data_IF_130241189670
#
_entry.id   IF_130241189670
#
_cell.length_a   1.000
_cell.length_b   1.000
_cell.length_c   1.000
_cell.angle_alpha   90.00
_cell.angle_beta   90.00
_cell.angle_gamma   90.00
#
_symmetry.space_group_name_H-M   'P 1'
#
loop_
_entity.id
_entity.type
_entity.pdbx_description
1 polymer ?
#
# COMPACT_ATOMS: atom_id res chain seq x y z
N UNK A 1 -13.55 -6.95 23.23
CA UNK A 1 -13.90 -7.63 22.16
C UNK A 1 -12.94 -7.27 20.87
N UNK A 2 -12.71 -7.61 19.96
CA UNK A 2 -12.20 -7.38 18.57
C UNK A 2 -12.68 -6.92 17.84
N UNK A 3 -13.13 -6.35 16.91
CA UNK A 3 -13.58 -6.76 14.91
C UNK A 3 -12.10 -6.72 13.99
N UNK A 4 -12.91 -7.52 13.06
CA UNK A 4 -12.02 -7.53 12.31
C UNK A 4 -12.34 -7.11 10.99
N UNK A 5 -11.90 -6.46 9.70
CA UNK A 5 -12.16 -5.85 8.96
C UNK A 5 -11.04 -5.84 7.69
N UNK A 6 -11.96 -6.06 6.71
CA UNK A 6 -10.75 -6.30 5.55
C UNK A 6 -10.25 -4.89 4.92
N UNK A 7 -9.23 -4.21 4.31
CA UNK A 7 -8.71 -3.72 4.26
C UNK A 7 -9.38 -3.10 2.81
N UNK A 8 -9.29 -1.75 2.38
CA UNK A 8 -9.88 -1.05 1.20
C UNK A 8 -8.39 -1.02 0.13
N UNK A 9 -8.80 -1.38 -1.15
CA UNK A 9 -7.58 -0.89 -2.27
C UNK A 9 -7.58 0.57 -2.51
N UNK A 10 -8.37 1.13 -2.09
CA UNK A 10 -8.51 2.65 -2.38
C UNK A 10 -8.18 3.54 -1.44
N UNK A 11 -7.11 4.30 -1.71
CA UNK A 11 -6.50 5.28 -0.64
C UNK A 11 -7.03 6.33 -0.70
N UNK A 12 -7.38 7.33 0.37
CA UNK A 12 -8.04 8.83 0.14
C UNK A 12 -7.12 9.44 0.77
N UNK A 13 -5.68 10.33 0.65
CA UNK A 13 -5.32 11.39 1.52
C UNK A 13 -5.48 12.88 1.43
N UNK A 14 -6.87 13.35 0.65
CA UNK A 14 -7.12 14.88 0.42
C UNK A 14 -8.15 15.01 1.19
N UNK A 15 -8.99 14.17 1.77
CA UNK A 15 -10.31 14.11 2.85
C UNK A 15 -9.63 14.65 3.99
N UNK A 16 -9.99 15.99 4.60
CA UNK A 16 -9.63 16.45 6.20
C UNK A 16 -10.17 15.32 6.40
N UNK A 17 -9.21 14.84 7.48
CA UNK A 17 -8.84 14.07 8.94
C UNK A 17 -9.99 14.59 9.61
N UNK A 18 -10.62 13.92 10.13
CA UNK A 18 -11.93 13.86 11.57
C UNK A 18 -10.99 14.29 12.94
N UNK A 19 -10.02 13.68 12.90
CA UNK A 19 -9.06 13.30 14.11
C UNK A 19 -7.66 13.47 13.68
N UNK A 20 -6.93 14.32 14.78
CA UNK A 20 -5.79 14.49 14.77
C UNK A 20 -4.72 13.09 15.11
N UNK A 21 -5.79 12.55 16.25
CA UNK A 21 -5.04 11.53 17.11
C UNK A 21 -4.84 10.10 16.47
N UNK A 22 -3.09 9.77 16.01
CA UNK A 22 -2.79 8.46 15.52
C UNK A 22 -1.89 7.63 16.23
N UNK A 23 -1.63 6.79 15.68
CA UNK A 23 -0.92 6.02 16.15
C UNK A 23 0.45 4.91 15.33
N UNK A 24 1.66 4.56 15.66
CA UNK A 24 2.24 3.84 14.15
C UNK A 24 2.23 2.90 14.31
N UNK A 25 2.26 2.06 13.25
CA UNK A 25 1.90 0.57 12.57
C UNK A 25 2.91 -0.20 13.67
N UNK A 26 2.59 -1.53 14.17
CA UNK A 26 3.97 -2.31 15.12
C UNK A 26 4.54 -3.25 14.30
N UNK A 27 4.50 -3.31 13.00
CA UNK A 27 4.76 -4.91 12.36
C UNK A 27 5.79 -3.58 11.24
N UNK A 28 6.84 -2.71 11.40
CA UNK A 28 7.17 -1.91 10.11
C UNK A 28 8.10 -2.78 9.77
N UNK A 29 9.36 -3.61 10.54
CA UNK A 29 10.17 -4.28 9.83
C UNK A 29 9.71 -5.05 9.35
N UNK A 30 8.80 -6.13 9.45
CA UNK A 30 8.02 -6.66 8.65
C UNK A 30 7.25 -6.23 7.11
N UNK A 31 6.79 -5.08 7.30
CA UNK A 31 6.24 -4.37 5.95
C UNK A 31 7.43 -3.80 5.14
N UNK A 32 8.54 -3.37 5.98
CA UNK A 32 9.60 -3.06 5.02
C UNK A 32 10.02 -4.23 4.15
N UNK A 33 10.47 -5.21 4.59
CA UNK A 33 10.80 -6.67 4.06
C UNK A 33 9.87 -7.04 3.02
N UNK A 34 8.84 -6.73 2.88
CA UNK A 34 7.89 -7.23 2.02
C UNK A 34 7.83 -6.04 0.57
N UNK A 35 8.00 -4.50 0.92
CA UNK A 35 8.55 -3.26 0.15
C UNK A 35 9.84 -3.70 -0.69
N UNK A 36 10.55 -4.41 0.07
CA UNK A 36 12.17 -4.65 -0.44
C UNK A 36 12.35 -5.49 -1.86
N UNK A 37 10.99 -6.50 -1.45
CA UNK A 37 10.87 -7.60 -2.76
C UNK A 37 10.31 -6.67 -4.18
N UNK A 38 9.20 -5.93 -3.18
CA UNK A 38 8.12 -5.28 -4.34
C UNK A 38 8.45 -4.20 -4.87
N UNK A 39 10.16 -3.32 -4.68
CA UNK A 39 10.50 -2.25 -5.01
C UNK A 39 11.43 -2.47 -6.71
N UNK A 40 12.15 -3.82 -7.09
CA UNK A 40 12.55 -3.78 -8.37
C UNK A 40 11.49 -4.10 -9.00
N UNK A 41 10.10 -4.45 -8.53
CA UNK A 41 9.76 -5.08 -10.22
C UNK A 41 9.14 -3.91 -10.83
N UNK A 42 8.79 -4.36 -11.85
CA UNK A 42 8.43 -3.23 -13.52
C UNK A 42 7.01 -3.08 -12.79
N UNK A 43 6.35 -2.03 -13.45
CA UNK A 43 4.49 -1.75 -13.47
C UNK A 43 4.19 -2.90 -14.03
N UNK A 44 4.69 -3.79 -15.29
CA UNK A 44 4.06 -5.08 -16.06
C UNK A 44 4.04 -6.38 -14.96
N UNK A 45 5.30 -6.38 -14.21
CA UNK A 45 5.28 -7.36 -13.47
C UNK A 45 4.38 -7.30 -11.97
N UNK A 46 4.32 -5.90 -11.42
CA UNK A 46 3.59 -5.86 -10.72
C UNK A 46 1.65 -6.37 -10.87
N UNK A 47 1.49 -5.26 -12.57
CA UNK A 47 -0.21 -5.41 -12.88
C UNK A 47 -0.44 -7.17 -13.02
N UNK A 48 0.65 -8.06 -13.62
CA UNK A 48 0.45 -9.60 -13.67
C UNK A 48 0.32 -9.90 -12.37
N UNK A 49 1.77 -9.29 -11.67
CA UNK A 49 0.96 -10.52 -10.04
C UNK A 49 0.42 -9.77 -9.07
N UNK A 50 -0.86 -8.76 -9.66
CA UNK A 50 -1.78 -8.70 -9.07
C UNK A 50 -2.88 -8.27 -9.57
N UNK A 51 -3.39 -8.69 -10.49
CA UNK A 51 -4.38 -8.55 -11.24
C UNK A 51 -4.52 -7.17 -11.45
N UNK A 52 -3.81 -6.07 -12.07
CA UNK A 52 -4.13 -4.61 -11.52
C UNK A 52 -4.51 -4.24 -12.97
N UNK A 53 -4.83 -3.05 -13.04
CA UNK A 53 -4.77 -1.83 -14.40
C UNK A 53 -3.52 -1.24 -14.81
N UNK A 54 -3.07 -1.35 -15.47
CA UNK A 54 -1.63 -0.48 -15.95
C UNK A 54 -1.48 0.67 -15.00
N UNK A 55 -2.46 1.61 -15.23
CA UNK A 55 -2.63 2.78 -14.19
C UNK A 55 -2.08 2.50 -12.70
N UNK A 56 -2.99 1.34 -12.04
CA UNK A 56 -2.91 1.32 -10.55
C UNK A 56 -1.56 0.66 -10.38
N UNK A 57 -0.62 -0.28 -11.31
CA UNK A 57 0.60 -1.11 -11.11
C UNK A 57 1.48 -0.23 -11.41
N UNK A 58 1.70 0.92 -11.96
CA UNK A 58 2.30 2.28 -12.57
C UNK A 58 2.61 3.12 -11.09
N UNK A 59 1.04 3.34 -10.53
CA UNK A 59 1.06 3.92 -9.26
C UNK A 59 1.11 3.17 -8.08
N UNK A 60 1.58 1.78 -7.97
CA UNK A 60 2.28 1.28 -7.03
C UNK A 60 3.40 1.26 -6.86
N UNK A 61 4.14 0.97 -8.18
CA UNK A 61 5.43 0.93 -8.65
C UNK A 61 6.35 2.23 -8.31
N UNK A 62 5.48 3.34 -8.15
CA UNK A 62 6.02 4.89 -7.58
C UNK A 62 6.05 4.62 -5.97
N UNK A 63 4.54 4.34 -5.59
CA UNK A 63 5.07 4.01 -4.35
C UNK A 63 5.92 3.20 -3.40
N UNK A 64 5.59 1.80 -4.16
CA UNK A 64 7.18 1.54 -3.72
C UNK A 64 8.30 2.23 -3.49
N UNK A 65 9.01 3.03 -4.51
CA UNK A 65 10.57 3.88 -4.74
C UNK A 65 10.34 5.10 -3.92
N UNK A 66 9.29 5.53 -3.45
CA UNK A 66 8.75 7.11 -2.64
C UNK A 66 9.52 6.68 -0.88
#
# INVERSE_FOLDING_TARGET
MLFLLSPAKSLDYDTPTTTKRHTLPQFVDESAALIEVLQPYTPAQIASLMDLSDALASLNVARYGA
#
